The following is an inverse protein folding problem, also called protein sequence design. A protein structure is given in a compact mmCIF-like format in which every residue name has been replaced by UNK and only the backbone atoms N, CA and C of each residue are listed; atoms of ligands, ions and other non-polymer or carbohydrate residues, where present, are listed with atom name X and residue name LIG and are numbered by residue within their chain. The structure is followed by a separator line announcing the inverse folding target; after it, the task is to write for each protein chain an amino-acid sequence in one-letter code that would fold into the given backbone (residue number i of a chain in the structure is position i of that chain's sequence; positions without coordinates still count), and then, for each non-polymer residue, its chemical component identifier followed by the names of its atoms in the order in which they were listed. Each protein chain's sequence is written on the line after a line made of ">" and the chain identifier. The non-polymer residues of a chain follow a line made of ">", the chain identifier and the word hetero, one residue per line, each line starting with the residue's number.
data_IF_017429167658
#
_entry.id   IF_017429167658
#
_cell.length_a   1.000
_cell.length_b   1.000
_cell.length_c   1.000
_cell.angle_alpha   90.00
_cell.angle_beta   90.00
_cell.angle_gamma   90.00
#
_symmetry.space_group_name_H-M   'P 1'
#
loop_
_entity.id
_entity.type
_entity.pdbx_description
1 polymer ?
#
# COMPACT_ATOMS: atom_id res chain seq x y z
N UNK A 1 -20.30 4.82 -1.33
CA UNK A 1 -19.78 3.05 -1.51
C UNK A 1 -18.45 3.38 -1.36
N UNK A 2 -18.00 2.91 -0.27
CA UNK A 2 -16.29 3.03 0.00
C UNK A 2 -15.70 1.69 -0.68
N UNK A 3 -14.49 1.92 -1.43
CA UNK A 3 -13.91 0.95 -1.92
C UNK A 3 -12.75 1.36 -1.80
N UNK A 4 -11.98 -0.01 -1.29
CA UNK A 4 -10.78 -0.24 -0.76
C UNK A 4 -9.81 -0.64 -2.09
N UNK A 5 -8.76 0.28 -1.62
CA UNK A 5 -7.52 0.77 -2.80
C UNK A 5 -6.09 0.49 -1.37
N UNK A 6 -5.23 0.04 -2.07
CA UNK A 6 -3.78 0.15 -1.68
C UNK A 6 -3.19 1.15 -2.05
N UNK A 7 -2.26 2.20 -0.75
CA UNK A 7 -2.24 3.44 -0.70
C UNK A 7 -0.82 2.91 -1.96
N UNK A 8 -0.02 2.38 -2.05
CA UNK A 8 1.23 1.95 -2.24
C UNK A 8 0.65 2.17 -4.11
N UNK A 9 -0.08 1.16 -4.44
CA UNK A 9 -0.90 1.27 -5.91
C UNK A 9 -1.22 2.57 -6.08
N UNK A 10 -1.68 3.51 -5.65
CA UNK A 10 -2.45 4.76 -5.53
C UNK A 10 -1.46 6.01 -5.77
N UNK A 11 -0.42 5.41 -4.83
CA UNK A 11 0.77 6.70 -5.41
C UNK A 11 1.30 6.40 -6.22
N UNK A 12 1.83 5.18 -7.19
CA UNK A 12 1.99 4.74 -8.22
C UNK A 12 1.31 5.08 -9.35
N UNK A 13 0.11 4.70 -9.06
CA UNK A 13 -0.72 5.29 -10.14
C UNK A 13 -0.79 7.15 -10.35
N UNK A 14 -0.88 7.28 -9.26
CA UNK A 14 -0.30 8.99 -9.62
C UNK A 14 0.75 9.49 -10.21
N UNK A 15 1.73 8.79 -9.49
CA UNK A 15 2.84 9.07 -10.01
C UNK A 15 2.93 8.85 -11.93
N UNK A 16 2.91 7.66 -12.28
CA UNK A 16 2.79 7.05 -13.55
C UNK A 16 2.11 7.02 -14.57
N UNK A 17 0.46 7.43 -14.27
CA UNK A 17 -0.69 7.27 -14.46
C UNK A 17 -1.14 6.27 -15.04
N UNK A 18 -0.61 5.04 -14.25
CA UNK A 18 -0.99 3.15 -14.01
C UNK A 18 -2.15 3.98 -13.55
N UNK A 19 -3.18 2.73 -13.91
CA UNK A 19 -4.43 2.17 -13.32
C UNK A 19 -4.23 1.76 -12.11
N UNK A 20 -5.24 1.86 -10.97
CA UNK A 20 -5.30 1.36 -10.07
C UNK A 20 -6.09 0.40 -9.82
N UNK A 21 -6.02 -0.52 -8.71
CA UNK A 21 -6.78 -1.90 -8.61
C UNK A 21 -7.79 -1.60 -7.51
N UNK A 22 -9.31 -1.64 -7.64
CA UNK A 22 -10.28 -1.29 -6.62
C UNK A 22 -10.94 -2.80 -6.34
N UNK A 23 -11.53 -2.92 -5.21
CA UNK A 23 -10.90 -4.31 -4.61
C UNK A 23 -12.66 -3.86 -3.58
N UNK A 24 -13.65 -5.38 -4.18
CA UNK A 24 -14.72 -5.48 -3.38
C UNK A 24 -14.98 -6.48 -2.53
N UNK A 25 -13.77 -7.26 -2.34
CA UNK A 25 -13.56 -8.27 -1.16
C UNK A 25 -12.59 -7.56 -0.52
N UNK A 26 -12.74 -7.77 0.87
CA UNK A 26 -11.76 -7.08 1.97
C UNK A 26 -10.80 -8.34 2.27
N UNK A 27 -11.28 -9.88 2.03
CA UNK A 27 -10.00 -10.96 2.50
C UNK A 27 -8.77 -10.97 1.39
N UNK A 28 -9.76 -10.76 0.09
CA UNK A 28 -8.68 -10.75 -0.99
C UNK A 28 -7.74 -9.54 -1.37
N UNK A 29 -8.44 -8.27 -0.69
CA UNK A 29 -7.69 -7.08 -0.97
C UNK A 29 -6.43 -7.38 0.47
N UNK A 30 -6.89 -7.88 1.52
CA UNK A 30 -5.93 -7.68 2.47
C UNK A 30 -4.84 -9.14 2.25
N UNK A 31 -4.61 -10.17 1.37
CA UNK A 31 -4.19 -10.97 0.90
C UNK A 31 -2.99 -10.10 0.07
N UNK A 32 -3.43 -9.18 -0.90
CA UNK A 32 -3.36 -8.78 -1.79
C UNK A 32 -1.77 -7.43 -1.00
N UNK A 33 -2.31 -6.97 -0.13
CA UNK A 33 -1.50 -5.95 0.48
C UNK A 33 -0.33 -6.08 0.80
N UNK A 34 -0.89 -7.76 1.91
CA UNK A 34 0.24 -8.18 2.40
C UNK A 34 1.66 -8.71 1.56
N UNK A 35 1.73 -8.65 0.36
CA UNK A 35 2.70 -8.85 -0.75
C UNK A 35 3.50 -8.05 -0.60
N UNK A 36 5.04 -8.42 -0.86
CA UNK A 36 6.45 -7.68 -0.52
C UNK A 36 6.31 -6.37 -1.36
N UNK A 37 5.67 -6.48 -2.90
CA UNK A 37 5.88 -5.84 -3.80
C UNK A 37 4.83 -4.57 -3.67
N UNK A 38 3.51 -5.01 -2.44
CA UNK A 38 2.39 -4.46 -2.48
C UNK A 38 2.16 -3.12 -1.03
N UNK A 39 3.34 -3.69 -0.28
CA UNK A 39 3.58 -2.91 0.99
C UNK A 39 4.78 -2.08 0.78
N UNK A 40 4.92 -1.22 1.92
CA UNK A 40 5.99 -0.42 1.62
C UNK A 40 7.40 -1.58 2.14
N UNK A 41 8.34 -0.50 1.60
CA UNK A 41 9.33 -1.00 2.09
C UNK A 41 9.92 -0.71 3.30
N UNK A 42 10.05 -1.74 4.72
CA UNK A 42 10.60 -1.65 5.41
C UNK A 42 11.56 -0.91 5.92
N UNK A 43 12.64 -1.02 4.94
CA UNK A 43 13.94 -0.48 5.57
C UNK A 43 14.35 0.84 4.71
N UNK A 44 13.06 1.22 3.19
CA UNK A 44 12.84 2.55 3.75
C UNK A 44 11.99 3.32 4.30
N UNK A 45 11.61 2.76 4.93
CA UNK A 45 10.21 3.00 6.17
C UNK A 45 10.59 3.60 7.33
N UNK A 46 12.07 3.21 7.70
CA UNK A 46 12.95 3.45 8.36
C UNK A 46 14.13 4.10 8.77
N UNK A 47 14.49 4.65 7.34
CA UNK A 47 14.77 5.40 7.44
C UNK A 47 15.16 6.77 8.13
N UNK A 48 15.85 7.42 8.73
CA UNK A 48 15.64 8.37 9.28
C UNK A 48 14.98 9.89 8.19
N UNK A 49 14.11 10.44 8.41
CA UNK A 49 13.68 10.80 9.62
C UNK A 49 12.54 9.60 10.38
N UNK A 50 11.84 8.91 9.53
CA UNK A 50 10.79 7.83 9.77
C UNK A 50 10.09 7.49 9.88
N UNK A 51 9.77 8.78 9.00
CA UNK A 51 7.34 9.05 8.43
C UNK A 51 7.54 7.62 8.08
N UNK A 52 7.50 7.40 7.62
CA UNK A 52 6.55 6.21 6.60
C UNK A 52 6.80 5.04 7.84
N UNK A 53 7.64 4.88 9.05
CA UNK A 53 7.64 3.96 9.80
C UNK A 53 5.98 4.06 10.49
N UNK A 54 5.55 4.84 10.98
CA UNK A 54 4.36 5.06 11.28
C UNK A 54 2.93 4.48 10.59
N UNK A 55 3.14 4.26 9.07
CA UNK A 55 2.16 3.95 7.43
C UNK A 55 2.55 2.14 7.72
N UNK A 56 3.84 1.63 8.85
CA UNK A 56 3.60 0.31 8.66
C UNK A 56 2.64 -0.32 9.49
N UNK A 57 1.93 -1.20 8.91
CA UNK A 57 0.63 -2.03 9.45
C UNK A 57 1.83 -2.80 10.97
N UNK A 58 1.99 -3.10 11.81
CA UNK A 58 1.89 -3.55 12.90
C UNK A 58 0.94 -5.06 12.72
N UNK A 59 1.82 -6.27 12.01
CA UNK A 59 1.42 -7.80 12.02
C UNK A 59 2.01 -8.22 13.53
#
# INVERSE_FOLDING_TARGET
>A
KNTPVNIVDLIDARRTGKRVEVWDNFEEFRAYTLQDEKRIDLREAKKPPGYLASLLQHL
#
